data_IF_141202304307
#
_entry.id   IF_141202304307
#
_cell.length_a   1.000
_cell.length_b   1.000
_cell.length_c   1.000
_cell.angle_alpha   90.00
_cell.angle_beta   90.00
_cell.angle_gamma   90.00
#
_symmetry.space_group_name_H-M   'P 1'
#
loop_
_entity.id
_entity.type
_entity.pdbx_description
1 polymer ?
#
# COMPACT_ATOMS: atom_id res chain seq x y z
N UNK A 1 29.48 -13.19 -6.52
CA UNK A 1 28.94 -12.54 -5.11
C UNK A 1 27.88 -11.64 -5.63
N UNK A 2 26.62 -12.38 -4.59
CA UNK A 2 25.60 -11.31 -4.44
C UNK A 2 25.88 -10.50 -4.04
N UNK A 3 25.79 -9.11 -3.65
CA UNK A 3 25.60 -8.28 -2.18
C UNK A 3 25.08 -8.29 -1.40
N UNK A 4 25.58 -8.60 -0.29
CA UNK A 4 24.31 -8.65 0.94
C UNK A 4 24.30 -7.23 0.79
N UNK A 5 22.45 -7.43 0.69
CA UNK A 5 21.36 -6.46 0.61
C UNK A 5 21.14 -5.94 2.10
N UNK A 6 21.91 -6.87 2.95
CA UNK A 6 21.50 -6.77 4.89
C UNK A 6 21.10 -5.59 5.27
N UNK A 7 21.90 -4.08 4.78
CA UNK A 7 21.95 -3.23 4.95
C UNK A 7 20.82 -2.33 4.34
N UNK A 8 19.86 -2.64 3.22
CA UNK A 8 19.22 -1.86 2.61
C UNK A 8 17.89 -1.06 3.76
N UNK A 9 17.75 -0.36 3.43
CA UNK A 9 16.50 0.33 4.40
C UNK A 9 15.21 1.03 3.71
N UNK A 10 15.53 0.95 2.40
CA UNK A 10 14.53 1.56 1.46
C UNK A 10 14.44 1.03 -0.12
N UNK A 11 13.11 0.67 -0.54
CA UNK A 11 13.38 -0.07 -1.07
C UNK A 11 11.73 0.82 -2.51
N UNK A 12 12.54 1.39 -3.57
CA UNK A 12 11.45 1.86 -4.33
C UNK A 12 11.71 1.60 -5.88
N UNK A 13 10.56 0.99 -6.35
CA UNK A 13 10.79 0.28 -7.50
C UNK A 13 8.89 1.06 -8.35
N UNK A 14 9.17 1.64 -9.05
CA UNK A 14 8.35 2.79 -9.75
C UNK A 14 8.59 2.18 -11.54
N UNK A 15 7.56 2.19 -12.09
CA UNK A 15 7.42 2.05 -13.42
C UNK A 15 8.38 1.12 -14.26
N UNK A 16 8.70 -0.61 -13.66
CA UNK A 16 9.13 -1.39 -14.22
C UNK A 16 8.88 -1.91 -14.93
N UNK A 17 8.06 -1.89 -16.29
CA UNK A 17 6.87 -2.96 -17.49
C UNK A 17 8.01 -4.13 -17.13
N UNK A 18 9.25 -4.42 -17.10
CA UNK A 18 9.90 -5.84 -17.49
C UNK A 18 9.73 -6.35 -16.47
N UNK A 19 10.03 -6.12 -15.30
CA UNK A 19 9.71 -7.25 -13.78
C UNK A 19 8.42 -8.21 -13.99
N UNK A 20 8.68 -9.49 -14.16
CA UNK A 20 7.77 -10.21 -14.72
C UNK A 20 7.35 -11.50 -13.69
N UNK A 21 8.13 -11.53 -12.15
CA UNK A 21 7.99 -12.93 -11.66
C UNK A 21 8.04 -12.76 -10.32
N UNK A 22 9.15 -11.82 -9.96
CA UNK A 22 9.66 -12.10 -8.86
C UNK A 22 11.07 -10.90 -8.47
N UNK A 23 11.31 -10.06 -7.29
CA UNK A 23 12.35 -9.75 -7.02
C UNK A 23 13.60 -10.62 -6.64
N UNK A 24 13.60 -12.06 -6.57
CA UNK A 24 14.02 -13.06 -6.27
C UNK A 24 13.67 -14.00 -6.71
N UNK A 25 14.73 -14.27 -7.54
CA UNK A 25 14.85 -15.60 -8.69
C UNK A 25 14.93 -16.75 -7.76
N UNK A 26 13.96 -17.69 -8.73
CA UNK A 26 13.58 -19.26 -7.80
C UNK A 26 15.03 -20.17 -8.85
N UNK A 27 15.46 -19.19 -9.77
CA UNK A 27 16.82 -20.46 -10.05
C UNK A 27 17.74 -20.12 -10.20
N UNK A 28 18.50 -19.71 -9.14
CA UNK A 28 19.47 -19.53 -8.13
C UNK A 28 20.10 -20.51 -6.77
N UNK A 29 20.42 -20.94 -6.42
CA UNK A 29 21.09 -20.94 -5.27
C UNK A 29 21.95 -19.68 -4.68
N UNK A 30 21.48 -18.42 -4.59
CA UNK A 30 20.80 -17.79 -4.05
C UNK A 30 20.84 -17.86 -2.41
N UNK A 31 21.59 -17.16 -0.92
CA UNK A 31 21.44 -17.57 -0.16
C UNK A 31 20.13 -16.25 0.29
N UNK A 32 19.17 -16.83 0.78
CA UNK A 32 18.14 -16.33 1.13
C UNK A 32 18.08 -14.99 1.50
N UNK A 33 17.56 -14.21 0.08
CA UNK A 33 17.54 -12.73 -0.02
C UNK A 33 16.74 -12.14 1.18
N UNK A 34 17.53 -11.70 2.53
CA UNK A 34 16.51 -10.95 3.61
C UNK A 34 16.75 -9.51 3.42
N UNK A 35 15.71 -8.78 3.88
CA UNK A 35 15.51 -7.62 4.33
C UNK A 35 15.16 -7.21 5.75
N UNK A 36 16.39 -7.72 6.65
CA UNK A 36 16.27 -7.57 7.74
C UNK A 36 16.23 -5.78 8.62
N UNK A 37 16.11 -4.87 7.67
CA UNK A 37 16.23 -3.04 8.17
C UNK A 37 15.59 -2.46 7.01
N UNK A 38 14.67 -3.25 6.44
CA UNK A 38 13.94 -2.59 5.54
C UNK A 38 12.61 -2.12 5.76
N UNK A 39 12.53 -0.75 6.03
CA UNK A 39 11.74 -0.07 6.51
C UNK A 39 10.70 0.98 5.65
N UNK A 40 11.50 1.46 4.73
CA UNK A 40 10.14 1.87 3.57
C UNK A 40 10.31 0.91 1.99
N UNK A 41 9.52 0.65 2.05
CA UNK A 41 8.88 -0.33 0.79
C UNK A 41 7.82 0.64 -0.53
N UNK A 42 8.10 0.76 -1.36
CA UNK A 42 7.45 1.26 -2.34
C UNK A 42 7.37 0.80 -3.93
N UNK A 43 6.14 0.66 -4.08
CA UNK A 43 5.80 -0.83 -5.48
C UNK A 43 4.90 0.71 -6.04
N UNK A 44 5.21 1.08 -7.44
CA UNK A 44 4.41 1.61 -8.47
C UNK A 44 4.08 0.96 -9.84
N UNK A 45 3.32 0.75 -10.82
CA UNK A 45 3.15 0.66 -11.73
C UNK A 45 3.94 -0.33 -12.22
N UNK A 46 3.88 -1.85 -11.93
CA UNK A 46 4.79 -2.28 -12.05
C UNK A 46 3.45 -4.18 -12.58
N UNK A 47 3.24 -3.49 -13.82
CA UNK A 47 1.86 -4.76 -15.07
C UNK A 47 2.36 -5.88 -14.42
N UNK A 48 3.81 -6.43 -14.54
CA UNK A 48 4.15 -8.11 -14.52
C UNK A 48 4.23 -8.24 -13.03
N UNK A 49 4.47 -7.68 -11.71
CA UNK A 49 4.82 -8.22 -10.86
C UNK A 49 3.61 -8.92 -10.21
N UNK A 50 4.00 -10.16 -10.11
CA UNK A 50 2.83 -10.94 -9.25
C UNK A 50 3.11 -11.01 -7.95
N UNK A 51 4.46 -11.21 -7.65
CA UNK A 51 5.35 -10.98 -5.84
C UNK A 51 6.68 -10.14 -5.63
N UNK A 52 6.23 -9.76 -4.48
CA UNK A 52 7.29 -8.91 -4.22
C UNK A 52 8.74 -9.89 -3.66
N UNK A 53 8.36 -10.78 -3.36
CA UNK A 53 9.10 -11.95 -2.56
C UNK A 53 8.68 -13.20 -2.75
N UNK A 54 9.53 -14.51 -3.52
CA UNK A 54 9.28 -15.35 -3.58
C UNK A 54 9.58 -16.45 -2.24
N UNK A 55 9.02 -17.25 -1.56
CA UNK A 55 9.67 -17.85 -0.76
C UNK A 55 10.55 -19.16 -1.84
N UNK A 56 11.90 -19.50 -1.01
CA UNK A 56 12.93 -20.07 -1.13
C UNK A 56 12.23 -21.71 -1.29
N UNK A 57 12.53 -22.56 -2.74
CA UNK A 57 11.65 -23.72 -2.95
C UNK A 57 12.70 -24.65 -1.91
N UNK A 58 12.58 -25.42 -1.00
CA UNK A 58 13.74 -26.23 -0.16
C UNK A 58 13.95 -27.52 -1.17
N UNK A 59 15.44 -27.84 -1.58
CA UNK A 59 15.81 -28.88 -2.19
C UNK A 59 15.63 -30.51 -2.21
N UNK A 60 14.87 -30.72 -1.18
CA UNK A 60 14.49 -31.72 -0.89
C UNK A 60 12.86 -31.94 -1.10
N UNK A 61 12.19 -30.77 -1.62
CA UNK A 61 10.53 -30.98 -1.88
C UNK A 61 10.09 -31.27 -3.33
N UNK A 62 11.72 -31.74 -4.14
CA UNK A 62 11.68 -31.97 -5.94
C UNK A 62 11.25 -32.96 -5.65
N UNK A 63 10.79 -34.08 -5.06
CA UNK A 63 10.51 -35.40 -4.89
C UNK A 63 9.39 -35.62 -4.26
N UNK A 64 7.96 -34.52 -3.96
CA UNK A 64 6.74 -34.66 -3.87
C UNK A 64 6.02 -34.03 -4.46
N UNK A 65 4.66 -35.26 -5.10
CA UNK A 65 3.67 -34.77 -6.21
C UNK A 65 3.51 -33.43 -6.20
N UNK A 66 2.90 -33.07 -7.40
CA UNK A 66 2.43 -31.33 -8.10
C UNK A 66 1.31 -30.62 -6.91
N UNK A 67 1.23 -31.51 -6.38
CA UNK A 67 -0.08 -31.00 -5.34
C UNK A 67 -0.26 -30.53 -3.90
N UNK A 68 1.05 -30.19 -3.17
CA UNK A 68 0.83 -29.48 -1.71
C UNK A 68 2.42 -28.35 -2.21
N UNK A 69 2.46 -27.54 -3.67
CA UNK A 69 2.51 -26.06 -3.82
C UNK A 69 1.48 -25.37 -3.34
N UNK A 70 1.18 -24.91 -2.20
CA UNK A 70 0.43 -23.51 -2.26
C UNK A 70 1.32 -22.23 -3.19
N UNK A 71 0.90 -22.59 -4.08
CA UNK A 71 1.70 -21.30 -4.88
C UNK A 71 1.11 -20.03 -4.16
N UNK A 72 1.90 -19.49 -3.38
CA UNK A 72 1.43 -18.48 -2.37
C UNK A 72 1.25 -17.49 -3.24
N UNK A 73 0.52 -16.92 -3.89
CA UNK A 73 0.27 -15.72 -4.58
C UNK A 73 -0.29 -14.35 -3.91
N UNK A 74 0.62 -14.54 -2.68
CA UNK A 74 0.54 -13.25 -2.06
C UNK A 74 1.53 -12.10 -2.50
N UNK A 75 1.09 -10.43 -2.62
CA UNK A 75 2.23 -9.75 -3.11
C UNK A 75 3.82 -9.74 -2.06
N UNK A 76 3.47 -9.95 -0.86
CA UNK A 76 4.37 -9.85 0.26
C UNK A 76 4.80 -10.92 1.13
N UNK A 77 5.81 -11.57 1.62
CA UNK A 77 6.15 -12.44 2.55
C UNK A 77 5.68 -11.77 3.78
N UNK A 78 5.43 -12.29 4.49
CA UNK A 78 4.77 -11.86 5.86
C UNK A 78 5.89 -11.09 6.73
N UNK A 79 7.42 -11.73 6.92
CA UNK A 79 8.70 -11.18 7.38
C UNK A 79 8.91 -10.09 6.61
N UNK A 80 9.10 -9.60 5.68
CA UNK A 80 9.15 -8.79 4.95
C UNK A 80 8.12 -7.68 5.01
N UNK A 81 6.92 -7.81 5.04
CA UNK A 81 5.60 -6.93 5.57
C UNK A 81 5.66 -6.65 7.10
N UNK A 82 6.16 -7.22 7.61
CA UNK A 82 6.31 -6.94 8.87
C UNK A 82 8.01 -6.31 9.78
N UNK A 83 8.23 -5.54 8.88
CA UNK A 83 9.57 -4.87 8.74
C UNK A 83 9.40 -3.39 8.46
N UNK A 84 8.52 -3.33 7.67
CA UNK A 84 7.94 -2.17 6.66
C UNK A 84 7.13 -1.15 7.62
N UNK A 85 7.66 0.18 7.61
CA UNK A 85 6.63 1.35 8.39
C UNK A 85 6.14 2.09 7.37
N UNK A 86 6.89 2.24 6.28
CA UNK A 86 6.24 3.12 5.08
C UNK A 86 5.90 2.43 4.02
N UNK A 87 5.21 2.39 3.20
CA UNK A 87 4.28 1.48 2.42
C UNK A 87 3.88 2.49 0.99
N UNK A 88 4.17 2.28 -0.24
CA UNK A 88 3.83 3.11 -0.89
C UNK A 88 3.11 1.74 -1.77
N UNK A 89 1.69 1.91 -2.19
CA UNK A 89 0.61 0.88 -3.21
C UNK A 89 0.26 1.74 -4.63
N UNK A 90 0.64 1.30 -5.68
CA UNK A 90 -0.52 1.53 -6.65
C UNK A 90 -1.90 0.95 -6.92
N UNK A 91 -3.17 1.49 -7.09
CA UNK A 91 -4.32 1.16 -7.59
C UNK A 91 -4.46 -0.23 -7.65
N UNK A 92 -3.55 -0.94 -8.67
CA UNK A 92 -3.53 -2.27 -9.53
C UNK A 92 -3.05 -3.08 -7.70
N UNK A 93 -2.16 -2.69 -6.81
CA UNK A 93 -1.35 -3.51 -6.29
C UNK A 93 -2.22 -3.77 -4.98
N UNK A 94 -3.12 -2.76 -4.78
CA UNK A 94 -3.76 -3.22 -3.77
C UNK A 94 -5.66 -3.76 -4.02
N UNK A 95 -5.84 -3.36 -6.22
CA UNK A 95 -6.42 -4.63 -5.92
C UNK A 95 -5.92 -5.70 -5.67
N UNK A 96 -4.83 -6.39 -6.28
CA UNK A 96 -3.92 -7.51 -6.01
C UNK A 96 -4.11 -7.79 -4.54
N UNK A 97 -3.50 -7.36 -3.74
CA UNK A 97 -4.33 -7.60 -2.54
C UNK A 97 -5.58 -8.17 -1.76
N UNK A 98 -6.64 -7.49 -1.98
CA UNK A 98 -7.33 -7.08 -1.68
C UNK A 98 -8.13 -8.41 -2.60
N UNK A 99 -7.98 -9.53 -3.55
CA UNK A 99 -8.24 -10.21 -4.16
C UNK A 99 -8.18 -11.45 -3.87
N UNK A 100 -6.98 -11.65 -3.25
CA UNK A 100 -6.07 -12.60 -2.42
C UNK A 100 -7.27 -13.17 -1.40
N UNK A 101 -7.90 -14.25 -1.38
CA UNK A 101 -8.72 -14.96 -0.77
C UNK A 101 -8.09 -14.82 0.49
N UNK A 102 -6.59 -15.99 0.12
CA UNK A 102 -5.74 -16.45 1.23
C UNK A 102 -4.83 -15.38 1.91
N UNK A 103 -4.97 -13.98 1.68
CA UNK A 103 -4.15 -13.14 2.05
C UNK A 103 -4.31 -12.74 3.68
N UNK A 104 -4.09 -13.55 4.49
CA UNK A 104 -4.85 -12.94 5.58
C UNK A 104 -3.86 -12.12 6.74
N UNK A 105 -2.83 -11.13 5.75
CA UNK A 105 -1.54 -10.54 6.01
C UNK A 105 -2.10 -8.74 6.35
N UNK A 106 -1.99 -8.62 7.86
CA UNK A 106 -2.06 -7.48 8.55
C UNK A 106 -1.08 -6.53 8.17
N UNK A 107 -1.35 -5.17 8.58
CA UNK A 107 -0.35 -3.78 7.71
C UNK A 107 0.37 -3.52 9.37
N UNK A 108 0.46 -4.13 10.60
CA UNK A 108 0.64 -3.37 12.07
C UNK A 108 1.45 -2.52 12.67
N UNK A 109 2.58 -3.00 10.90
CA UNK A 109 4.13 -2.15 11.72
C UNK A 109 3.32 -0.54 10.32
N UNK A 110 3.31 -1.07 9.36
CA UNK A 110 3.26 0.43 8.82
C UNK A 110 2.53 1.38 9.57
N UNK A 111 2.94 2.80 9.43
CA UNK A 111 2.91 3.87 9.72
C UNK A 111 2.29 4.63 9.29
N UNK A 112 3.12 4.73 8.33
CA UNK A 112 2.95 5.68 6.95
C UNK A 112 2.43 4.65 5.41
N UNK A 113 1.06 5.03 5.03
CA UNK A 113 0.43 4.74 3.31
C UNK A 113 0.39 5.29 2.46
N UNK A 114 0.79 5.09 1.49
CA UNK A 114 0.72 6.13 0.47
C UNK A 114 0.09 5.11 -0.52
N UNK A 115 -1.32 5.71 -1.32
CA UNK A 115 -1.88 5.12 -2.09
C UNK A 115 -1.71 5.78 -3.49
N UNK A 116 -1.37 5.50 -4.51
CA UNK A 116 -1.04 5.85 -5.67
C UNK A 116 -2.26 5.50 -6.81
N UNK A 117 -2.80 6.85 -7.75
CA UNK A 117 -3.24 6.31 -9.00
C UNK A 117 -4.95 6.05 -8.73
N UNK A 118 -5.66 6.14 -7.71
CA UNK A 118 -6.95 5.82 -7.49
C UNK A 118 -7.56 6.01 -8.83
N UNK A 119 -8.27 5.08 -9.01
CA UNK A 119 -9.01 5.70 -10.48
C UNK A 119 -10.59 6.09 -10.19
N UNK A 120 -11.00 7.47 -10.81
CA UNK A 120 -12.37 7.61 -10.78
C UNK A 120 -13.74 6.79 -10.22
N UNK A 121 -13.59 5.58 -10.69
CA UNK A 121 -14.84 4.36 -10.65
C UNK A 121 -14.19 3.47 -9.88
N UNK A 122 -13.45 3.24 -9.14
CA UNK A 122 -13.01 2.68 -7.85
C UNK A 122 -13.50 2.73 -6.64
N UNK A 123 -14.15 1.82 -5.95
CA UNK A 123 -14.36 2.31 -4.54
C UNK A 123 -13.59 2.54 -4.11
N UNK A 124 -13.82 3.44 -2.91
CA UNK A 124 -12.29 3.71 -2.09
C UNK A 124 -11.73 2.39 -1.42
N UNK A 125 -11.11 1.71 -1.12
CA UNK A 125 -10.46 0.30 -0.95
C UNK A 125 -10.88 0.51 1.43
N UNK A 126 -12.09 1.08 1.55
CA UNK A 126 -11.53 1.01 3.11
C UNK A 126 -11.52 -0.01 3.87
N UNK A 127 -11.92 -1.36 3.31
CA UNK A 127 -11.58 -2.40 3.82
C UNK A 127 -10.01 -3.01 4.06
N UNK A 128 -9.40 -2.36 3.10
CA UNK A 128 -8.26 -2.47 2.94
C UNK A 128 -7.57 -1.79 3.70
N UNK A 129 -8.06 -0.56 3.83
CA UNK A 129 -7.16 0.59 4.61
C UNK A 129 -7.40 0.25 6.17
N UNK A 130 -8.14 -0.86 6.92
CA UNK A 130 -8.50 -1.15 8.43
C UNK A 130 -7.43 -2.39 8.84
N UNK A 131 -6.76 -3.17 7.58
CA UNK A 131 -5.75 -3.64 7.97
C UNK A 131 -4.63 -3.28 8.81
N UNK A 132 -4.85 -1.83 8.75
CA UNK A 132 -3.25 -0.60 9.17
C UNK A 132 -3.85 0.07 10.44
N UNK A 133 -3.61 -0.65 11.59
CA UNK A 133 -4.26 -0.71 12.86
C UNK A 133 -3.03 0.56 13.37
N UNK A 134 -2.65 0.75 12.75
CA UNK A 134 -1.53 1.66 14.02
C UNK A 134 -0.62 2.82 12.92
N UNK A 135 -1.58 2.83 11.31
CA UNK A 135 -1.47 4.41 10.60
C UNK A 135 -1.14 5.38 11.34
N UNK A 136 -0.59 6.34 11.22
CA UNK A 136 0.14 7.71 11.26
C UNK A 136 -0.53 8.59 10.41
N UNK A 137 0.23 8.47 9.25
CA UNK A 137 0.08 8.94 7.47
C UNK A 137 -0.64 7.90 6.62
N UNK A 138 -1.57 9.04 5.86
CA UNK A 138 -1.83 8.66 5.07
C UNK A 138 -1.74 9.84 3.50
N UNK A 139 -1.06 9.56 2.53
CA UNK A 139 -0.95 9.88 1.03
C UNK A 139 -1.70 9.32 0.61
N UNK A 140 -2.53 10.17 -0.66
CA UNK A 140 -2.84 10.25 -1.42
C UNK A 140 -2.75 10.86 -2.74
N UNK A 141 -1.93 10.09 -3.83
CA UNK A 141 -1.54 10.25 -5.08
C UNK A 141 -1.55 10.17 -5.98
N UNK A 142 -1.93 11.09 -6.75
CA UNK A 142 -2.63 11.24 -8.33
C UNK A 142 -3.47 10.35 -8.44
N UNK A 143 -4.61 10.47 -7.69
CA UNK A 143 -5.91 9.64 -7.58
C UNK A 143 -7.22 10.75 -7.80
N UNK A 144 -8.26 10.23 -8.16
CA UNK A 144 -9.38 10.80 -9.06
C UNK A 144 -10.30 10.06 -7.72
N UNK A 145 -10.86 11.07 -7.53
CA UNK A 145 -12.15 10.66 -6.72
C UNK A 145 -13.15 12.22 -6.46
N UNK A 146 -14.70 11.70 -6.72
CA UNK A 146 -15.41 12.41 -7.13
C UNK A 146 -15.97 12.87 -5.22
N UNK A 147 -15.61 12.23 -4.63
CA UNK A 147 -15.48 13.07 -2.90
C UNK A 147 -14.20 12.41 -1.61
N UNK A 148 -14.41 13.26 -1.25
CA UNK A 148 -13.15 12.47 -0.11
C UNK A 148 -13.92 11.35 0.60
N UNK A 149 -12.55 10.04 0.71
CA UNK A 149 -13.33 8.69 0.86
C UNK A 149 -13.49 8.65 2.51
N UNK A 150 -14.52 7.95 2.73
CA UNK A 150 -15.11 8.00 3.97
C UNK A 150 -14.67 7.07 4.77
N UNK A 151 -13.36 7.71 5.73
CA UNK A 151 -12.36 6.79 6.64
C UNK A 151 -12.78 6.61 7.93
N UNK A 152 -14.46 5.73 7.51
CA UNK A 152 -15.33 5.48 9.25
C UNK A 152 -14.26 3.92 9.33
N UNK A 153 -13.72 3.88 10.29
CA UNK A 153 -13.07 2.75 11.07
C UNK A 153 -12.26 3.58 12.31
N UNK A 154 -13.06 3.73 13.83
CA UNK A 154 -12.98 3.87 14.91
C UNK A 154 -10.76 3.75 15.27
N UNK A 155 -10.43 2.27 14.82
CA UNK A 155 -8.91 2.03 14.39
C UNK A 155 -8.15 3.58 14.22
N UNK A 156 -8.45 3.30 12.97
CA UNK A 156 -7.70 4.57 12.17
C UNK A 156 -7.99 5.80 12.60
N UNK A 157 -9.29 6.18 12.18
CA UNK A 157 -9.54 7.41 13.06
C UNK A 157 -8.77 8.28 14.07
N UNK A 158 -8.51 7.87 14.93
CA UNK A 158 -7.79 7.98 16.56
C UNK A 158 -6.29 8.22 16.31
N UNK A 159 -5.70 7.82 15.33
CA UNK A 159 -4.09 7.24 15.23
C UNK A 159 -3.76 8.34 14.12
N UNK A 160 -5.07 8.30 13.44
CA UNK A 160 -4.21 9.37 11.90
C UNK A 160 -3.85 10.55 11.88
N UNK A 161 -2.73 11.04 12.08
CA UNK A 161 -2.16 12.60 12.69
C UNK A 161 -2.03 13.39 11.24
N UNK A 162 -1.24 12.69 9.79
CA UNK A 162 -0.85 13.19 8.74
C UNK A 162 -1.99 12.94 7.53
N UNK A 163 -2.11 13.86 6.76
CA UNK A 163 -3.12 13.39 5.52
C UNK A 163 -2.40 14.16 4.39
N UNK A 164 -2.19 13.47 3.55
CA UNK A 164 -1.24 14.27 2.57
C UNK A 164 -2.17 14.24 1.04
N UNK A 165 -2.85 15.08 0.33
CA UNK A 165 -3.26 15.30 -1.35
C UNK A 165 -2.58 16.27 -1.65
N UNK A 166 -2.18 14.62 -2.67
CA UNK A 166 -1.03 15.50 -4.01
C UNK A 166 -1.74 15.04 -5.01
N UNK A 167 -1.43 15.91 -6.10
CA UNK A 167 -2.25 16.01 -7.58
C UNK A 167 -3.56 15.18 -7.55
N UNK A 168 -4.36 15.37 -6.53
CA UNK A 168 -6.06 14.99 -6.77
C UNK A 168 -6.54 15.75 -7.60
N UNK A 169 -7.41 15.02 -8.63
CA UNK A 169 -8.20 15.12 -9.48
C UNK A 169 -9.62 14.94 -8.94
N UNK A 170 -10.70 15.56 -10.23
CA UNK A 170 -12.04 15.89 -10.32
C UNK A 170 -12.61 15.19 -8.59
N UNK A 171 -11.94 15.98 -8.01
CA UNK A 171 -12.84 15.90 -5.99
C UNK A 171 -13.91 17.28 -6.65
N UNK A 172 -15.19 16.89 -6.38
CA UNK A 172 -16.50 17.34 -6.92
C UNK A 172 -16.50 17.80 -5.38
N UNK A 173 -17.26 18.67 -4.52
CA UNK A 173 -17.68 19.17 -3.26
C UNK A 173 -19.46 18.61 -3.10
N UNK A 174 -19.52 17.10 -3.52
CA UNK A 174 -20.75 16.29 -3.40
C UNK A 174 -20.89 16.29 -1.56
N UNK A 175 -19.84 16.36 -0.62
CA UNK A 175 -20.26 16.30 0.45
C UNK A 175 -21.43 17.25 1.26
N UNK A 176 -22.73 16.23 0.96
CA UNK A 176 -23.89 17.20 0.88
C UNK A 176 -23.69 17.82 2.96
N UNK A 177 -23.20 16.69 3.61
CA UNK A 177 -22.80 16.84 4.85
C UNK A 177 -21.39 17.01 5.24
N UNK A 178 -21.17 18.17 6.06
CA UNK A 178 -19.60 18.75 6.15
C UNK A 178 -19.47 17.70 7.00
N UNK A 179 -19.87 17.22 8.71
CA UNK A 179 -19.79 16.17 9.23
C UNK A 179 -18.58 15.39 8.94
N UNK A 180 -18.51 14.58 7.52
CA UNK A 180 -17.65 13.58 7.62
C UNK A 180 -16.33 13.92 7.63
N UNK A 181 -15.74 15.48 6.55
CA UNK A 181 -14.66 16.31 6.62
C UNK A 181 -14.02 16.62 7.73
N UNK A 182 -15.56 17.14 8.47
CA UNK A 182 -14.90 17.51 10.21
C UNK A 182 -14.51 16.46 11.09
N UNK A 183 -15.42 15.15 10.83
CA UNK A 183 -14.45 14.16 11.60
C UNK A 183 -13.25 14.06 11.34
N UNK A 184 -12.94 13.92 9.72
CA UNK A 184 -11.57 13.21 9.49
C UNK A 184 -10.30 14.10 9.98
N UNK A 185 -10.88 15.98 9.95
CA UNK A 185 -10.01 16.84 10.12
C UNK A 185 -9.98 17.14 11.78
N UNK A 186 -10.84 16.45 12.42
CA UNK A 186 -10.51 17.08 13.92
C UNK A 186 -9.41 15.95 14.50
N UNK A 187 -8.96 15.00 14.12
CA UNK A 187 -8.16 14.34 14.72
C UNK A 187 -6.96 14.98 13.89
N UNK A 188 -7.08 15.04 12.94
CA UNK A 188 -5.59 15.42 12.10
C UNK A 188 -4.40 16.42 12.47
N UNK A 189 -3.39 16.79 12.98
CA UNK A 189 -2.72 17.57 13.19
C UNK A 189 -1.93 18.28 11.67
N UNK A 190 -1.62 17.54 10.68
CA UNK A 190 -1.44 17.54 9.76
C UNK A 190 -1.95 17.66 8.65
N UNK A 191 -2.31 18.49 7.88
CA UNK A 191 -2.96 18.52 6.70
C UNK A 191 -2.38 19.00 5.26
N UNK A 192 -1.70 18.43 4.74
CA UNK A 192 -1.02 19.07 3.26
C UNK A 192 -1.16 18.56 2.29
N UNK A 193 -1.73 19.78 1.31
CA UNK A 193 -2.04 19.87 0.18
C UNK A 193 -1.12 20.37 -1.20
N UNK A 194 -1.23 19.81 -2.34
CA UNK A 194 -0.28 19.17 -3.16
C UNK A 194 -0.39 19.48 -5.00
N UNK A 195 -0.63 20.47 -5.54
CA UNK A 195 -1.32 20.20 -6.96
C UNK A 195 -2.30 19.51 -6.87
N UNK A 196 -3.42 19.69 -6.10
CA UNK A 196 -4.81 19.19 -5.71
C UNK A 196 -6.03 20.71 -6.70
N UNK A 197 -5.72 20.27 -8.46
CA UNK A 197 -6.59 21.50 -8.43
C UNK A 197 -7.73 21.70 -8.46
N UNK A 198 -9.09 20.53 -8.04
CA UNK A 198 -10.23 20.81 -8.21
C UNK A 198 -10.42 20.67 -6.77
N UNK A 199 -9.48 20.69 -5.82
CA UNK A 199 -9.90 21.04 -4.01
C UNK A 199 -10.55 22.46 -3.98
N UNK A 200 -11.78 22.72 -4.27
CA UNK A 200 -12.56 23.55 -3.50
C UNK A 200 -12.76 24.57 -2.49
N UNK A 201 -13.11 23.50 -1.51
CA UNK A 201 -12.70 24.15 -0.37
C UNK A 201 -12.64 22.77 0.85
N UNK A 202 -11.75 22.44 2.27
CA UNK A 202 -11.40 21.38 2.24
C UNK A 202 -12.08 21.86 4.07
N UNK A 203 -11.95 22.80 4.50
CA UNK A 203 -13.13 23.14 5.66
C UNK A 203 -14.71 22.98 4.89
N UNK A 204 -16.06 23.11 6.34
CA UNK A 204 -16.87 23.89 5.39
C UNK A 204 -17.05 25.21 5.86
N UNK A 205 -17.50 26.17 4.70
CA UNK A 205 -17.66 27.69 4.76
C UNK A 205 -18.88 27.81 5.46
N UNK A 206 -18.42 28.22 7.39
CA UNK A 206 -19.25 29.21 7.34
C UNK A 206 -19.74 29.90 7.21
N UNK A 207 -21.30 29.82 6.87
CA UNK A 207 -22.03 30.98 6.24
C UNK A 207 -22.88 31.60 7.83
#
# INVERSE_FOLDING_TARGET
MIKDISSLLEVEITRCKIMSKSIVDDDAKFDKIEFPQLHSLTIDYLPNLTNFYSKPTPLYMEFRSETEYEDSSSLFDNKVIQSVEQLSLSNKDILFICNDQQSDVDFYQVKALSMQRLSRNVEFPTNFLQRFTNLEELALHDCSFESIPHIEHAAISNKLKTLKLNSLRYLENKCQNNSQIEQILQNLQTLKVFRSWSLLTIAPSHV
#
